data_IF_928894922368
#
_entry.id   IF_928894922368
#
_cell.length_a   1.000
_cell.length_b   1.000
_cell.length_c   1.000
_cell.angle_alpha   90.00
_cell.angle_beta   90.00
_cell.angle_gamma   90.00
#
_symmetry.space_group_name_H-M   'P 1'
#
loop_
_entity.id
_entity.type
_entity.pdbx_description
1 polymer ?
#
# COMPACT_ATOMS: atom_id res chain seq x y z
N UNK A 1 12.53 -13.02 7.36
CA UNK A 1 11.39 -13.27 7.63
C UNK A 1 11.63 -14.25 8.78
N UNK A 2 9.86 -14.42 9.26
CA UNK A 2 9.59 -15.07 10.35
C UNK A 2 10.11 -16.47 10.47
N UNK A 3 10.54 -17.02 11.44
CA UNK A 3 10.84 -18.66 11.14
C UNK A 3 9.66 -19.36 10.80
N UNK A 4 8.58 -19.06 11.61
CA UNK A 4 7.26 -20.14 11.46
C UNK A 4 6.31 -19.38 10.71
N UNK A 5 6.38 -19.49 9.33
CA UNK A 5 5.38 -18.80 8.65
C UNK A 5 4.18 -19.23 8.55
N UNK A 6 2.77 -18.51 8.91
CA UNK A 6 1.62 -19.19 9.13
C UNK A 6 1.63 -19.48 7.34
N UNK A 7 0.45 -20.77 6.54
CA UNK A 7 0.52 -21.25 5.67
C UNK A 7 -0.37 -20.47 4.90
N UNK A 8 -1.17 -19.18 5.41
CA UNK A 8 -1.87 -18.20 4.59
C UNK A 8 -1.12 -16.98 4.45
N UNK A 9 0.27 -16.74 4.81
CA UNK A 9 0.73 -15.30 4.83
C UNK A 9 1.40 -15.32 3.70
N UNK A 10 1.27 -14.45 3.05
CA UNK A 10 2.12 -13.72 1.78
C UNK A 10 3.28 -12.70 2.50
N UNK A 11 4.38 -12.49 1.68
CA UNK A 11 5.28 -11.28 2.12
C UNK A 11 5.83 -11.27 0.74
N UNK A 12 6.21 -9.78 1.19
CA UNK A 12 6.48 -9.03 -0.46
C UNK A 12 8.57 -9.02 0.26
N UNK A 13 9.06 -9.01 -0.02
CA UNK A 13 10.62 -8.95 -0.17
C UNK A 13 11.16 -8.03 -1.22
N UNK A 14 11.84 -7.00 -0.71
CA UNK A 14 13.06 -6.62 -2.07
C UNK A 14 13.45 -7.19 -2.46
N UNK A 15 13.78 -6.68 -3.55
CA UNK A 15 14.95 -7.38 -4.76
C UNK A 15 16.16 -8.34 -4.12
N UNK A 16 16.77 -7.79 -3.53
CA UNK A 16 18.17 -8.48 -2.98
C UNK A 16 17.91 -9.22 -1.99
N UNK A 17 16.31 -8.66 -0.64
CA UNK A 17 16.27 -9.85 -0.05
C UNK A 17 15.53 -10.94 -0.30
N UNK A 18 15.11 -10.96 -2.04
CA UNK A 18 14.84 -12.29 -2.58
C UNK A 18 15.18 -12.74 -2.82
N UNK A 19 16.53 -12.56 -3.64
CA UNK A 19 17.40 -13.07 -3.78
C UNK A 19 18.74 -13.59 -3.14
N UNK A 20 18.84 -13.17 -1.62
CA UNK A 20 19.49 -14.05 -0.71
C UNK A 20 18.56 -14.85 -0.41
N UNK A 21 17.63 -14.58 -0.32
CA UNK A 21 16.85 -16.05 0.45
C UNK A 21 16.91 -16.87 -0.81
N UNK A 22 16.15 -16.37 -2.16
CA UNK A 22 16.25 -17.63 -3.36
C UNK A 22 17.53 -18.23 -3.34
N UNK A 23 19.01 -17.44 -3.48
CA UNK A 23 20.13 -18.15 -3.79
C UNK A 23 20.57 -18.93 -1.90
N UNK A 24 20.20 -18.74 -1.19
CA UNK A 24 20.39 -19.31 0.01
C UNK A 24 19.66 -20.97 0.28
N UNK A 25 19.36 -21.13 -0.68
CA UNK A 25 18.35 -22.06 -0.92
C UNK A 25 17.70 -23.18 0.65
N UNK A 26 18.03 -21.96 1.96
CA UNK A 26 17.56 -22.79 2.73
C UNK A 26 15.97 -22.86 3.09
N UNK A 27 14.94 -21.86 2.69
CA UNK A 27 13.65 -21.90 2.76
C UNK A 27 13.02 -21.84 1.18
N UNK A 28 11.65 -22.20 1.48
CA UNK A 28 10.98 -22.47 0.29
C UNK A 28 10.62 -20.66 0.01
N UNK A 29 10.41 -20.43 -1.32
CA UNK A 29 9.97 -19.12 -1.61
C UNK A 29 8.09 -19.31 -1.86
N UNK A 30 7.59 -20.16 -1.65
CA UNK A 30 6.09 -20.21 -1.42
C UNK A 30 5.84 -18.86 -0.60
N UNK A 31 4.84 -18.34 -1.27
CA UNK A 31 4.14 -16.82 -0.50
C UNK A 31 5.11 -15.87 -0.40
N UNK A 32 6.15 -15.99 -1.13
CA UNK A 32 7.03 -14.91 -1.66
C UNK A 32 7.10 -14.26 -2.17
N UNK A 33 7.17 -12.86 -2.35
CA UNK A 33 7.21 -11.95 -3.99
C UNK A 33 8.02 -11.04 -3.69
N UNK A 34 9.03 -10.48 -4.50
CA UNK A 34 9.74 -9.90 -4.82
C UNK A 34 8.94 -8.53 -5.28
N UNK A 35 9.29 -6.95 -4.69
CA UNK A 35 9.63 -5.72 -5.20
C UNK A 35 10.05 -5.09 -5.76
N UNK A 36 10.44 -4.47 -6.87
CA UNK A 36 11.45 -3.62 -7.31
C UNK A 36 11.41 -2.43 -7.38
N UNK A 37 12.10 -1.55 -7.23
CA UNK A 37 12.29 0.08 -7.38
C UNK A 37 12.41 0.18 -8.85
N UNK A 38 12.37 1.30 -9.52
CA UNK A 38 12.20 1.74 -10.66
C UNK A 38 13.19 1.25 -11.38
N UNK A 39 14.22 1.60 -11.00
CA UNK A 39 15.99 0.88 -11.21
C UNK A 39 16.05 -0.67 -11.31
N UNK A 40 15.31 -1.36 -10.67
CA UNK A 40 15.43 -2.81 -10.77
C UNK A 40 14.34 -3.10 -12.03
N UNK A 41 13.76 -2.49 -12.67
CA UNK A 41 13.49 -2.69 -14.06
C UNK A 41 13.65 -3.94 -14.86
N UNK A 42 14.85 -3.43 -15.40
CA UNK A 42 15.51 -4.21 -16.30
C UNK A 42 15.72 -6.03 -15.91
N UNK A 43 15.74 -6.30 -14.45
CA UNK A 43 15.71 -7.60 -13.36
C UNK A 43 14.38 -8.43 -13.88
N UNK A 44 13.18 -7.50 -13.91
CA UNK A 44 12.12 -8.03 -13.38
C UNK A 44 11.25 -9.40 -14.58
N UNK A 45 12.30 -9.27 -15.93
CA UNK A 45 12.55 -10.78 -16.66
C UNK A 45 13.04 -11.73 -16.21
N UNK A 46 14.12 -11.90 -15.32
CA UNK A 46 14.94 -12.45 -14.20
C UNK A 46 13.99 -13.34 -13.49
N UNK A 47 13.11 -12.84 -13.04
CA UNK A 47 12.75 -13.79 -11.84
C UNK A 47 11.17 -14.53 -12.55
N UNK A 48 11.20 -16.17 -12.63
CA UNK A 48 10.26 -16.37 -12.42
C UNK A 48 8.74 -16.87 -11.44
N UNK A 49 8.36 -15.56 -11.45
CA UNK A 49 7.27 -15.91 -10.21
C UNK A 49 5.90 -14.99 -10.79
N UNK A 50 4.67 -15.79 -10.22
CA UNK A 50 3.27 -15.50 -10.83
C UNK A 50 3.08 -13.73 -10.54
N UNK A 51 3.57 -13.42 -9.59
CA UNK A 51 3.24 -12.06 -9.31
C UNK A 51 4.68 -10.80 -8.70
N UNK A 52 4.68 -9.97 -9.12
CA UNK A 52 5.82 -9.07 -9.24
C UNK A 52 5.55 -7.75 -8.54
N UNK A 53 5.62 -7.04 -7.72
CA UNK A 53 5.59 -5.97 -7.39
C UNK A 53 6.52 -4.75 -7.82
N UNK A 54 6.41 -3.71 -8.67
CA UNK A 54 7.09 -2.07 -9.16
C UNK A 54 6.47 -1.43 -8.27
N UNK A 55 7.44 -0.41 -8.18
CA UNK A 55 7.15 0.42 -7.08
C UNK A 55 7.35 2.07 -8.28
N UNK A 56 6.51 2.97 -7.99
CA UNK A 56 6.16 3.68 -8.70
C UNK A 56 6.01 4.92 -7.93
N UNK A 57 7.43 5.84 -7.40
CA UNK A 57 7.33 6.79 -6.76
C UNK A 57 6.76 8.39 -7.30
N UNK A 58 6.18 9.35 -6.88
CA UNK A 58 5.69 10.13 -7.51
C UNK A 58 6.56 10.78 -8.70
N UNK A 59 5.56 11.34 -9.40
CA UNK A 59 6.06 11.55 -11.41
C UNK A 59 5.68 11.24 -12.24
N UNK A 60 5.22 11.56 -13.38
CA UNK A 60 4.59 11.13 -14.42
C UNK A 60 5.68 9.52 -15.21
N UNK A 61 4.69 8.58 -15.24
CA UNK A 61 5.48 7.18 -16.03
C UNK A 61 6.42 7.63 -17.11
N UNK A 62 7.15 7.03 -16.93
CA UNK A 62 8.04 6.99 -17.83
C UNK A 62 7.57 6.35 -18.96
N UNK A 63 8.29 6.76 -20.55
CA UNK A 63 7.72 5.25 -21.67
C UNK A 63 8.22 4.02 -21.54
N UNK A 64 9.39 3.79 -20.80
CA UNK A 64 9.84 2.66 -20.46
C UNK A 64 9.43 2.04 -19.21
N UNK A 65 8.79 2.76 -18.39
CA UNK A 65 8.22 2.28 -17.24
C UNK A 65 6.89 1.60 -17.92
N UNK A 66 5.85 2.27 -18.84
CA UNK A 66 4.69 2.13 -19.49
C UNK A 66 4.94 0.85 -20.28
N UNK A 67 6.25 1.18 -21.13
CA UNK A 67 6.45 -0.56 -21.88
C UNK A 67 6.67 -1.14 -20.92
N UNK A 68 7.02 -1.94 -20.22
CA UNK A 68 7.49 -2.46 -19.09
C UNK A 68 6.26 -2.98 -18.79
N UNK A 69 5.40 -2.08 -17.99
CA UNK A 69 4.18 -2.91 -17.56
C UNK A 69 3.32 -3.71 -19.00
N UNK A 70 3.39 -3.37 -19.93
CA UNK A 70 2.53 -3.96 -20.98
C UNK A 70 3.15 -5.14 -21.34
N UNK A 71 4.43 -5.41 -21.40
CA UNK A 71 5.57 -6.93 -21.34
C UNK A 71 5.04 -7.74 -20.25
N UNK A 72 4.66 -6.96 -18.89
CA UNK A 72 4.73 -7.92 -17.88
C UNK A 72 3.44 -7.66 -16.88
N UNK A 73 2.51 -8.58 -17.62
CA UNK A 73 0.83 -8.28 -17.37
C UNK A 73 1.02 -9.09 -15.47
N UNK A 74 2.34 -9.98 -14.95
CA UNK A 74 2.20 -10.41 -13.78
C UNK A 74 2.28 -9.16 -12.47
N UNK A 75 3.06 -7.89 -13.11
CA UNK A 75 3.65 -7.06 -12.29
C UNK A 75 2.01 -6.58 -11.85
N UNK A 76 2.20 -6.16 -10.15
CA UNK A 76 1.45 -5.16 -9.82
C UNK A 76 1.93 -3.46 -9.31
N UNK A 77 1.75 -2.82 -9.87
CA UNK A 77 2.12 -0.83 -9.57
C UNK A 77 1.96 -0.85 -7.68
N UNK A 78 3.00 -0.66 -7.11
CA UNK A 78 3.12 -0.21 -6.33
C UNK A 78 3.30 1.63 -6.31
N UNK A 79 2.04 2.35 -5.91
CA UNK A 79 1.96 3.99 -6.34
C UNK A 79 2.15 4.06 -4.85
N UNK A 80 2.89 4.71 -4.78
CA UNK A 80 3.55 6.10 -3.85
C UNK A 80 3.75 7.65 -3.82
N UNK A 81 3.38 8.14 -3.44
CA UNK A 81 3.78 9.67 -3.36
C UNK A 81 3.86 10.45 -2.24
N UNK A 82 5.09 11.83 -2.40
CA UNK A 82 5.11 12.46 -1.27
C UNK A 82 4.61 13.54 -1.55
N UNK A 83 3.74 14.07 -1.96
CA UNK A 83 3.00 15.59 -2.34
C UNK A 83 2.36 15.91 -1.21
N UNK A 84 1.98 16.67 -0.88
CA UNK A 84 1.17 17.28 -0.14
C UNK A 84 -0.21 17.28 0.01
N UNK A 85 -0.83 17.42 -1.37
CA UNK A 85 -1.97 17.07 -2.14
C UNK A 85 -1.74 15.70 -2.65
N UNK A 86 -1.65 14.68 -1.50
CA UNK A 86 -1.63 13.23 -1.57
C UNK A 86 -2.61 12.51 -3.01
N UNK A 87 -4.04 12.74 -2.59
CA UNK A 87 -5.11 12.17 -3.01
C UNK A 87 -5.23 12.39 -4.43
N UNK A 88 -5.06 13.83 -4.85
CA UNK A 88 -4.93 14.56 -6.13
C UNK A 88 -3.53 14.15 -6.93
N UNK A 89 -2.53 13.82 -6.33
CA UNK A 89 -1.16 13.27 -7.58
C UNK A 89 -1.69 11.67 -7.52
N UNK A 90 -1.99 11.00 -6.30
CA UNK A 90 -2.22 9.77 -6.50
C UNK A 90 -3.71 9.49 -7.80
N UNK A 91 -4.93 10.19 -8.16
CA UNK A 91 -5.82 10.21 -8.84
C UNK A 91 -5.36 10.57 -10.21
N UNK A 92 -4.53 11.73 -10.09
CA UNK A 92 -3.88 11.91 -11.82
C UNK A 92 -2.75 11.07 -12.06
N UNK A 93 -2.14 9.79 -11.09
CA UNK A 93 -1.57 9.40 -11.72
C UNK A 93 -2.15 7.73 -12.37
N UNK A 94 -3.11 7.22 -11.62
CA UNK A 94 -4.00 6.85 -11.93
C UNK A 94 -4.36 6.64 -13.25
N UNK A 95 -5.08 8.31 -13.69
CA UNK A 95 -5.62 8.11 -14.59
C UNK A 95 -4.31 8.11 -15.90
N UNK A 96 -3.49 8.98 -15.38
CA UNK A 96 -2.39 8.47 -16.92
C UNK A 96 -2.05 7.10 -16.89
N UNK A 97 -2.22 6.57 -15.83
CA UNK A 97 -1.91 4.78 -16.10
C UNK A 97 -2.97 4.10 -16.98
N UNK A 98 -4.20 4.32 -16.73
CA UNK A 98 -5.20 4.49 -17.46
C UNK A 98 -5.39 4.72 -19.05
N UNK A 99 -5.08 6.20 -19.14
CA UNK A 99 -4.78 6.48 -20.31
C UNK A 99 -3.71 5.97 -21.23
N UNK A 100 -2.69 5.37 -20.55
CA UNK A 100 -1.84 4.97 -21.46
C UNK A 100 -2.01 3.80 -21.62
N UNK A 101 -3.41 2.93 -21.13
CA UNK A 101 -4.09 1.71 -21.42
C UNK A 101 -3.03 0.66 -20.77
N UNK A 102 -2.54 0.71 -19.54
CA UNK A 102 -1.72 0.10 -18.44
C UNK A 102 -3.17 -0.85 -17.72
N UNK A 103 -3.26 -1.80 -18.22
CA UNK A 103 -4.13 -3.08 -17.50
C UNK A 103 -3.83 -3.52 -15.76
N UNK A 104 -2.44 -3.74 -15.72
CA UNK A 104 -1.88 -4.17 -14.21
C UNK A 104 -2.77 -3.79 -13.30
N UNK A 105 -2.78 -4.42 -12.03
CA UNK A 105 -3.47 -4.20 -10.84
C UNK A 105 -2.30 -2.89 -10.25
N UNK A 106 -2.93 -1.83 -10.03
CA UNK A 106 -2.41 -1.24 -8.69
C UNK A 106 -3.18 -0.95 -7.92
N UNK A 107 -1.59 -0.57 -6.88
CA UNK A 107 -2.14 -0.63 -5.47
C UNK A 107 -1.64 0.74 -5.05
N UNK A 108 -2.22 1.70 -4.24
CA UNK A 108 -1.82 2.52 -3.32
C UNK A 108 -0.78 2.77 -2.16
N UNK A 109 0.14 2.78 -2.03
CA UNK A 109 1.12 2.75 -0.99
C UNK A 109 1.04 4.45 -0.09
N UNK A 110 0.64 4.46 0.92
CA UNK A 110 1.39 5.77 1.89
C UNK A 110 1.73 5.49 3.43
N UNK A 111 2.52 6.05 3.76
CA UNK A 111 3.33 6.56 4.93
C UNK A 111 2.81 7.74 5.74
N UNK A 112 2.47 6.91 6.90
CA UNK A 112 1.85 7.78 7.78
C UNK A 112 2.40 8.07 9.04
N UNK A 113 2.53 9.37 9.88
CA UNK A 113 3.72 8.98 10.88
C UNK A 113 3.09 9.77 11.95
N UNK A 114 2.63 8.72 12.40
CA UNK A 114 1.46 9.49 14.21
C UNK A 114 2.02 8.73 14.82
N UNK A 115 2.46 9.46 16.24
CA UNK A 115 2.95 9.29 17.36
C UNK A 115 1.73 10.03 18.72
N UNK A 116 2.39 8.53 19.63
CA UNK A 116 1.18 9.16 20.56
C UNK A 116 1.57 10.01 21.62
N UNK A 117 2.89 10.72 20.86
CA UNK A 117 3.38 11.80 21.22
C UNK A 117 2.49 12.86 21.32
N UNK A 118 1.85 13.07 19.97
CA UNK A 118 1.52 14.48 19.65
C UNK A 118 0.22 14.69 20.58
N UNK A 119 0.11 14.30 21.92
CA UNK A 119 -1.16 14.62 22.44
C UNK A 119 -0.82 16.09 22.98
N UNK A 120 0.03 17.15 23.34
CA UNK A 120 0.60 18.03 23.43
C UNK A 120 0.73 19.21 22.45
N UNK A 121 -0.59 19.36 21.41
CA UNK A 121 -1.01 20.75 20.70
C UNK A 121 -1.57 21.84 22.35
N UNK A 122 -0.61 22.81 23.03
CA UNK A 122 -1.39 23.54 23.89
C UNK A 122 -2.09 24.64 23.14
N UNK A 123 -3.77 23.92 23.10
CA UNK A 123 -4.33 25.44 22.60
C UNK A 123 -5.17 25.53 23.71
N UNK A 124 -4.50 26.72 23.94
CA UNK A 124 -5.19 27.53 25.34
C UNK A 124 -6.38 28.08 24.85
N UNK A 125 -7.80 27.36 24.74
CA UNK A 125 -8.74 28.18 24.67
C UNK A 125 -10.32 27.32 24.82
N UNK A 126 -10.87 27.05 25.66
CA UNK A 126 -12.40 26.75 25.42
C UNK A 126 -12.78 25.24 25.22
N UNK A 127 -12.95 24.42 26.08
CA UNK A 127 -14.57 23.49 25.87
C UNK A 127 -14.31 23.11 24.81
N UNK A 128 -14.47 21.21 25.36
CA UNK A 128 -14.90 20.32 25.16
C UNK A 128 -14.02 20.05 23.58
N UNK A 129 -12.61 19.73 23.44
CA UNK A 129 -12.10 19.16 22.27
C UNK A 129 -11.74 18.06 22.88
N UNK A 130 -12.36 16.88 22.13
CA UNK A 130 -12.46 15.82 22.01
C UNK A 130 -10.71 15.78 21.83
N UNK A 131 -9.83 15.06 22.66
CA UNK A 131 -8.76 15.01 21.99
C UNK A 131 -8.56 13.41 21.47
N UNK A 132 -8.22 13.71 19.57
CA UNK A 132 -8.23 13.56 18.96
C UNK A 132 -6.72 12.24 19.13
N UNK A 133 -6.94 10.31 19.30
CA UNK A 133 -5.83 9.90 19.62
C UNK A 133 -4.74 9.37 18.17
N UNK A 134 -3.75 9.47 18.52
CA UNK A 134 -2.87 9.41 17.11
C UNK A 134 -3.70 8.18 16.85
N UNK A 135 -4.26 7.20 16.81
CA UNK A 135 -4.92 6.11 16.10
C UNK A 135 -5.93 6.60 15.52
N UNK A 136 -6.95 7.34 15.88
CA UNK A 136 -8.03 8.19 15.56
C UNK A 136 -7.70 8.94 14.26
N UNK A 137 -6.52 9.68 14.43
CA UNK A 137 -5.89 10.95 13.39
C UNK A 137 -5.68 9.90 12.22
N UNK A 138 -4.72 8.61 12.46
CA UNK A 138 -4.24 7.56 11.50
C UNK A 138 -5.22 7.15 10.54
N UNK A 139 -6.33 6.41 11.47
CA UNK A 139 -7.17 5.82 10.63
C UNK A 139 -8.54 6.89 10.01
N UNK A 140 -8.84 8.36 10.32
CA UNK A 140 -9.55 9.12 9.85
C UNK A 140 -8.19 9.50 8.11
N UNK A 141 -7.11 10.12 8.42
CA UNK A 141 -6.21 10.14 7.31
C UNK A 141 -6.05 9.20 6.29
N UNK A 142 -6.28 7.69 7.01
CA UNK A 142 -5.92 6.58 5.85
C UNK A 142 -7.51 6.23 5.09
N UNK A 143 -8.43 6.69 6.23
CA UNK A 143 -9.85 6.41 5.27
C UNK A 143 -10.19 7.25 4.15
N UNK A 144 -9.76 8.79 4.48
CA UNK A 144 -10.11 9.74 3.52
C UNK A 144 -9.06 9.57 2.28
N UNK A 145 -7.92 9.20 2.79
CA UNK A 145 -6.77 8.65 1.40
C UNK A 145 -7.44 7.81 0.55
N UNK A 146 -7.23 6.55 1.25
CA UNK A 146 -7.60 5.24 0.24
C UNK A 146 -8.81 4.91 -0.11
N UNK A 147 -9.99 5.23 1.06
CA UNK A 147 -11.50 5.40 0.86
C UNK A 147 -12.19 6.00 -0.40
N UNK A 148 -11.26 7.13 -0.91
CA UNK A 148 -11.83 7.93 -1.97
C UNK A 148 -11.33 7.23 -2.87
N UNK A 149 -9.83 6.92 -3.08
CA UNK A 149 -9.17 5.89 -4.24
C UNK A 149 -10.70 4.81 -4.75
N UNK A 150 -10.68 4.27 -4.00
CA UNK A 150 -11.32 2.75 -4.23
C UNK A 150 -12.92 3.09 -4.13
N UNK A 151 -13.62 4.38 -3.88
CA UNK A 151 -14.79 4.32 -3.88
C UNK A 151 -14.69 5.07 -5.52
N UNK A 152 -13.44 5.76 -6.20
CA UNK A 152 -13.73 6.34 -7.55
C UNK A 152 -13.27 4.35 -8.33
N UNK A 153 -12.72 3.51 -7.77
CA UNK A 153 -12.55 2.43 -8.77
C UNK A 153 -11.30 2.65 -8.99
N UNK A 154 -9.76 3.59 -8.54
CA UNK A 154 -9.06 3.83 -9.24
C UNK A 154 -7.63 2.66 -8.66
N UNK A 155 -7.91 2.00 -7.49
CA UNK A 155 -7.28 1.17 -7.19
C UNK A 155 -7.78 -0.38 -7.27
N UNK A 156 -6.77 -1.33 -6.89
CA UNK A 156 -6.91 -2.74 -6.61
C UNK A 156 -6.29 -3.01 -5.03
N UNK A 157 -6.00 -2.20 -4.66
CA UNK A 157 -5.53 -2.30 -3.76
C UNK A 157 -4.91 -1.37 -2.62
N UNK A 158 -4.79 -1.39 -1.43
CA UNK A 158 -4.09 -0.50 -0.39
C UNK A 158 -2.67 -0.94 0.53
N UNK A 159 -1.76 -0.35 0.50
CA UNK A 159 -0.95 -0.43 1.52
C UNK A 159 -0.52 0.19 2.64
N UNK A 160 -1.25 0.63 3.86
CA UNK A 160 -0.63 1.42 4.69
C UNK A 160 0.24 0.86 5.40
N UNK A 161 0.92 2.24 5.68
CA UNK A 161 2.08 1.85 6.92
C UNK A 161 2.53 3.34 7.71
N UNK A 162 2.58 2.89 8.80
CA UNK A 162 3.09 3.32 9.71
C UNK A 162 4.38 3.57 10.44
N UNK A 163 5.15 5.07 10.49
CA UNK A 163 6.53 4.96 11.16
C UNK A 163 6.30 5.58 12.50
N UNK A 164 5.11 5.50 13.15
CA UNK A 164 4.86 5.96 14.34
C UNK A 164 4.55 4.76 15.80
N UNK A 165 4.47 5.34 17.09
CA UNK A 165 4.29 4.11 17.76
C UNK A 165 2.79 3.42 17.62
N UNK A 166 2.06 3.73 16.76
CA UNK A 166 1.03 2.43 15.91
C UNK A 166 1.29 1.01 16.20
N UNK A 167 0.48 -0.07 16.82
CA UNK A 167 0.86 -1.27 16.50
C UNK A 167 0.63 -1.55 14.79
N UNK A 168 1.18 -3.01 14.84
CA UNK A 168 1.37 -3.34 13.22
C UNK A 168 -0.40 -4.19 13.32
N UNK A 169 -0.92 -4.49 14.55
CA UNK A 169 -2.46 -4.78 14.41
C UNK A 169 -3.85 -3.84 13.95
N UNK A 170 -3.38 -2.57 14.90
CA UNK A 170 -3.73 -1.15 14.39
C UNK A 170 -3.56 -0.73 13.13
N UNK A 171 -2.63 -0.88 12.59
CA UNK A 171 -3.17 -0.58 10.94
C UNK A 171 -3.41 -1.75 10.01
N UNK A 172 -3.38 -3.29 10.14
CA UNK A 172 -4.03 -4.13 9.94
C UNK A 172 -5.56 -4.03 9.73
N UNK A 173 -5.88 -3.48 11.20
CA UNK A 173 -7.32 -3.30 11.57
C UNK A 173 -8.06 -2.51 10.31
N UNK A 174 -7.14 -1.29 10.66
CA UNK A 174 -7.28 0.04 9.69
C UNK A 174 -7.88 -0.20 8.19
N UNK A 175 -6.31 -0.84 7.62
CA UNK A 175 -6.61 -1.31 6.43
C UNK A 175 -8.00 -2.34 5.88
N UNK A 176 -7.67 -3.11 7.06
CA UNK A 176 -9.11 -4.33 6.33
C UNK A 176 -10.65 -3.22 6.94
N UNK A 177 -10.57 -2.28 7.30
CA UNK A 177 -11.44 -1.53 8.04
C UNK A 177 -11.90 -1.07 6.96
N UNK A 178 -11.27 -0.41 6.36
CA UNK A 178 -11.61 0.82 4.93
C UNK A 178 -11.74 -0.05 4.06
N UNK A 179 -10.76 -1.76 3.42
CA UNK A 179 -11.33 -2.19 2.25
C UNK A 179 -13.09 -3.14 2.35
N UNK A 180 -13.41 -3.14 3.78
CA UNK A 180 -14.68 -3.47 4.41
C UNK A 180 -15.62 -2.39 3.97
N UNK A 181 -15.33 -1.40 4.44
CA UNK A 181 -16.44 -0.60 3.96
C UNK A 181 -16.26 -0.01 2.69
N UNK A 182 -15.55 -0.33 1.47
CA UNK A 182 -15.64 -0.17 0.59
C UNK A 182 -16.37 -1.46 -0.36
N UNK A 183 -16.61 -2.14 0.51
CA UNK A 183 -17.27 -3.67 -0.05
C UNK A 183 -16.13 -4.15 -0.88
N UNK A 184 -15.06 -4.02 -1.10
CA UNK A 184 -13.79 -5.20 -1.46
C UNK A 184 -13.62 -6.22 -0.45
N UNK A 185 -13.44 -6.12 -0.03
CA UNK A 185 -13.22 -7.49 1.03
C UNK A 185 -14.20 -7.79 2.75
N UNK A 186 -14.80 -8.43 2.75
CA UNK A 186 -15.58 -9.09 4.12
C UNK A 186 -14.79 -9.44 4.88
N UNK A 187 -14.86 -8.92 5.97
CA UNK A 187 -13.78 -9.39 7.11
C UNK A 187 -14.76 -9.78 8.38
N UNK A 188 -15.33 -8.56 8.75
CA UNK A 188 -16.54 -9.05 9.58
C UNK A 188 -18.29 -9.32 9.20
N UNK A 189 -19.04 -9.56 10.13
CA UNK A 189 -20.60 -9.41 9.88
C UNK A 189 -21.12 -8.42 10.13
N UNK A 190 -21.39 -7.68 8.94
CA UNK A 190 -22.18 -6.12 9.54
C UNK A 190 -23.36 -6.17 9.50
N UNK A 191 -23.88 -5.94 11.01
CA UNK A 191 -25.42 -6.08 11.05
C UNK A 191 -26.04 -4.45 10.77
N UNK A 192 -26.83 -4.65 9.93
CA UNK A 192 -27.69 -3.11 9.27
C UNK A 192 -29.02 -3.34 10.48
N UNK A 193 -28.98 -2.48 11.25
CA UNK A 193 -30.86 -1.93 11.83
C UNK A 193 -31.48 -1.48 10.95
N UNK A 194 -32.52 -1.78 10.32
CA UNK A 194 -33.49 -0.83 9.39
C UNK A 194 -34.34 -0.08 10.69
#
# INVERSE_FOLDING_TARGET
LPEKRGKKQKYILDYDAYMDLANSGKQSLENVYPIFPVTGMPFISTINTDVKFLVLKFGTPSEEFLACLKTHPEVVVVCMTSHQNRLGDQRALAHQLMIAGVKNPIIFAQMYQHSTTDEKEESSNSQQAETTTAKEKFQLEAAADMGALMMDGLTDGIWLMNNGNLSQEDVEQTAFGILQAGRLRMVKTEYISC
#
